data_IF_838187614199
#
_entry.id   IF_838187614199
#
_cell.length_a   1.000
_cell.length_b   1.000
_cell.length_c   1.000
_cell.angle_alpha   90.00
_cell.angle_beta   90.00
_cell.angle_gamma   90.00
#
_symmetry.space_group_name_H-M   'P 1'
#
loop_
_entity.id
_entity.type
_entity.pdbx_description
1 polymer ?
#
# COMPACT_ATOMS: atom_id res chain seq x y z
N UNK A 1 -1.97 8.56 -10.06
CA UNK A 1 -3.50 8.17 -9.79
C UNK A 1 -3.44 7.38 -11.44
N UNK A 2 -4.49 6.17 -10.90
CA UNK A 2 -4.90 5.11 -12.59
C UNK A 2 -6.26 5.38 -12.15
N UNK A 3 -7.43 5.99 -12.79
CA UNK A 3 -8.79 6.43 -13.31
C UNK A 3 -9.19 7.19 -11.31
N UNK A 4 -8.29 8.17 -11.16
CA UNK A 4 -8.59 8.90 -10.17
C UNK A 4 -8.65 8.62 -8.90
N UNK A 5 -8.13 6.93 -8.58
CA UNK A 5 -7.13 6.60 -7.22
C UNK A 5 -5.93 6.55 -7.37
N UNK A 6 -5.78 6.74 -5.92
CA UNK A 6 -4.53 6.35 -5.15
C UNK A 6 -3.97 5.04 -5.76
N UNK A 7 -2.92 4.98 -6.77
CA UNK A 7 -2.40 3.84 -7.23
C UNK A 7 -0.69 3.66 -7.18
N UNK A 8 0.13 2.57 -6.28
CA UNK A 8 1.48 2.37 -6.43
C UNK A 8 1.64 1.17 -7.00
N UNK A 9 1.97 1.23 -8.63
CA UNK A 9 2.23 0.42 -9.39
C UNK A 9 3.58 0.11 -9.77
N UNK A 10 4.03 -1.33 -10.17
CA UNK A 10 5.54 -1.40 -10.44
C UNK A 10 4.88 -3.05 -11.63
N UNK A 11 5.18 -2.88 -12.65
CA UNK A 11 5.54 -4.04 -13.57
C UNK A 11 7.24 -4.33 -14.21
N UNK A 12 7.78 -5.24 -14.16
CA UNK A 12 9.01 -5.73 -14.15
C UNK A 12 8.88 -6.95 -14.86
N UNK A 13 9.81 -7.39 -15.85
CA UNK A 13 10.45 -8.27 -16.34
C UNK A 13 11.18 -8.83 -15.69
N UNK A 14 11.27 -10.25 -15.64
CA UNK A 14 12.22 -10.87 -14.90
C UNK A 14 12.48 -12.74 -15.23
N UNK A 15 13.98 -12.59 -15.34
CA UNK A 15 14.26 -13.82 -16.06
C UNK A 15 14.46 -15.23 -14.86
N UNK A 16 14.13 -15.05 -13.58
CA UNK A 16 13.64 -15.89 -12.53
C UNK A 16 12.63 -16.49 -13.11
N UNK A 17 12.39 -17.99 -12.89
CA UNK A 17 11.66 -18.54 -13.21
C UNK A 17 10.18 -18.10 -12.19
N UNK A 18 9.02 -18.50 -12.62
CA UNK A 18 7.87 -18.30 -11.83
C UNK A 18 7.68 -18.54 -10.47
N UNK A 19 8.06 -19.93 -10.16
CA UNK A 19 8.28 -20.25 -9.06
C UNK A 19 9.20 -19.73 -7.89
N UNK A 20 10.16 -19.65 -8.49
CA UNK A 20 11.40 -18.83 -7.46
C UNK A 20 10.61 -17.20 -7.25
N UNK A 21 10.65 -16.55 -8.65
CA UNK A 21 9.71 -15.34 -8.22
C UNK A 21 8.34 -15.20 -6.70
N UNK A 22 7.71 -16.43 -6.90
CA UNK A 22 6.13 -16.34 -6.24
C UNK A 22 7.02 -16.92 -4.73
N UNK A 23 7.23 -17.88 -4.63
CA UNK A 23 8.48 -17.42 -3.12
C UNK A 23 9.39 -16.54 -2.61
N UNK A 24 9.54 -15.89 -3.32
CA UNK A 24 10.48 -14.34 -3.12
C UNK A 24 9.04 -13.26 -2.77
N UNK A 25 8.38 -13.72 -3.80
CA UNK A 25 7.33 -12.39 -3.55
C UNK A 25 6.13 -12.90 -1.88
N UNK A 26 6.01 -14.20 -2.07
CA UNK A 26 5.20 -14.62 -0.59
C UNK A 26 6.44 -14.51 0.69
N UNK A 27 7.73 -14.48 0.74
CA UNK A 27 8.27 -14.65 1.51
C UNK A 27 8.56 -12.85 2.28
N UNK A 28 8.01 -11.96 0.84
CA UNK A 28 8.30 -10.66 1.11
C UNK A 28 6.74 -10.28 1.92
N UNK A 29 6.19 -10.67 1.26
CA UNK A 29 4.80 -10.47 1.83
C UNK A 29 4.42 -10.91 3.25
N UNK A 30 4.65 -11.83 3.89
CA UNK A 30 4.79 -12.25 4.93
C UNK A 30 5.67 -12.08 6.07
N UNK A 31 6.63 -11.54 5.70
CA UNK A 31 7.83 -10.35 6.57
C UNK A 31 7.22 -9.09 6.93
N UNK A 32 6.60 -8.40 5.67
CA UNK A 32 6.19 -7.28 5.68
C UNK A 32 4.93 -6.96 6.29
N UNK A 33 4.03 -8.42 6.36
CA UNK A 33 2.72 -8.30 6.78
C UNK A 33 2.02 -9.54 8.14
N UNK A 34 3.13 -9.56 8.79
CA UNK A 34 3.02 -10.97 9.53
C UNK A 34 1.72 -10.57 10.45
N UNK A 35 0.74 -10.60 10.93
CA UNK A 35 0.00 -10.27 12.05
C UNK A 35 -1.16 -9.33 10.55
N UNK A 36 -1.81 -10.12 9.55
CA UNK A 36 -2.80 -8.84 8.95
C UNK A 36 -4.06 -9.72 9.99
N UNK A 37 -5.02 -8.06 10.82
CA UNK A 37 -5.96 -8.00 11.73
C UNK A 37 -6.98 -8.23 11.22
N UNK A 38 -7.60 -8.08 9.75
CA UNK A 38 -8.77 -7.94 8.85
C UNK A 38 -8.32 -8.54 7.46
N UNK A 39 -9.01 -9.62 7.26
CA UNK A 39 -8.76 -10.51 6.14
C UNK A 39 -7.71 -10.89 5.38
N UNK A 40 -7.70 -12.18 5.38
CA UNK A 40 -7.10 -13.77 5.38
C UNK A 40 -6.54 -12.62 3.96
N UNK A 41 -4.96 -12.96 3.97
CA UNK A 41 -4.03 -12.86 2.39
C UNK A 41 -4.78 -14.05 1.86
N UNK A 42 -5.41 -14.04 0.22
CA UNK A 42 -5.73 -15.07 -0.47
C UNK A 42 -4.47 -15.06 -1.40
N UNK A 43 -3.21 -15.90 -1.07
CA UNK A 43 -2.81 -16.66 -2.04
C UNK A 43 -2.89 -17.53 -2.78
N UNK A 44 -2.60 -17.70 -3.95
CA UNK A 44 -3.00 -18.44 -4.86
C UNK A 44 -2.03 -18.77 -6.05
N UNK A 45 -0.87 -20.01 -5.51
CA UNK A 45 0.45 -20.32 -6.05
C UNK A 45 0.39 -20.94 -7.79
N UNK A 46 -0.89 -21.46 -7.90
CA UNK A 46 -1.09 -21.88 -8.98
C UNK A 46 -1.67 -20.74 -10.19
N UNK A 47 -2.25 -19.84 -9.75
CA UNK A 47 -2.42 -18.30 -10.25
C UNK A 47 -1.29 -17.44 -10.42
N UNK A 48 -0.49 -17.51 -9.36
CA UNK A 48 0.46 -16.57 -9.20
C UNK A 48 0.51 -15.30 -9.03
N UNK A 49 -0.77 -15.45 -7.96
CA UNK A 49 -1.01 -14.45 -7.07
C UNK A 49 -1.30 -14.32 -5.46
N UNK A 50 -1.15 -12.88 -4.82
CA UNK A 50 -1.16 -12.99 -3.59
C UNK A 50 -1.75 -11.38 -3.66
N UNK A 51 -3.26 -11.87 -3.00
CA UNK A 51 -3.74 -10.25 -2.12
C UNK A 51 -3.79 -10.21 -1.06
N UNK A 52 -3.58 -9.37 -0.80
CA UNK A 52 -4.06 -9.09 0.49
C UNK A 52 -3.58 -7.35 1.08
N UNK A 53 -4.33 -7.55 2.70
CA UNK A 53 -4.74 -5.84 2.77
C UNK A 53 -3.44 -5.02 4.14
N UNK A 54 -2.69 -3.72 3.21
CA UNK A 54 -1.53 -2.89 3.79
C UNK A 54 -1.98 -2.30 5.02
N UNK A 55 -1.95 -2.05 6.53
CA UNK A 55 -2.01 -1.42 7.19
C UNK A 55 -0.96 -0.26 7.67
N UNK A 56 -0.63 0.66 7.87
CA UNK A 56 -0.08 1.51 8.32
C UNK A 56 -0.42 3.03 9.17
N UNK A 57 0.23 3.40 9.62
CA UNK A 57 0.14 4.43 10.93
C UNK A 57 1.02 5.55 10.07
N UNK A 58 0.00 6.81 10.19
CA UNK A 58 0.99 8.04 9.88
C UNK A 58 0.50 9.44 10.71
N UNK A 59 1.43 9.54 11.76
CA UNK A 59 1.41 10.77 12.96
C UNK A 59 1.12 12.11 11.72
N UNK A 60 -0.04 12.77 12.08
CA UNK A 60 -0.25 13.92 11.14
C UNK A 60 0.04 15.36 11.85
N UNK A 61 0.29 15.43 13.48
CA UNK A 61 0.48 16.31 14.25
C UNK A 61 1.12 16.06 15.21
N UNK A 62 1.44 17.58 15.44
CA UNK A 62 2.43 17.08 16.87
C UNK A 62 1.90 16.93 18.21
N UNK A 63 0.56 16.90 18.31
CA UNK A 63 -0.44 16.57 19.46
C UNK A 63 -0.24 15.41 19.25
N UNK A 64 -0.03 14.42 18.35
CA UNK A 64 0.24 13.15 18.34
C UNK A 64 -1.65 12.72 17.58
N UNK A 65 -2.00 13.53 16.94
CA UNK A 65 -3.21 12.64 16.27
C UNK A 65 -2.60 12.10 14.70
N UNK A 66 -2.95 10.84 14.31
CA UNK A 66 -2.99 10.12 13.69
C UNK A 66 -3.71 9.63 12.86
N UNK A 67 -3.31 9.33 11.40
CA UNK A 67 -4.23 8.14 10.90
C UNK A 67 -3.86 6.60 10.17
N UNK A 68 -5.00 5.99 10.87
CA UNK A 68 -4.54 4.45 10.35
C UNK A 68 -5.15 4.11 8.54
N UNK A 69 -3.95 4.45 7.76
CA UNK A 69 -3.95 4.10 6.33
C UNK A 69 -4.10 2.40 5.66
N UNK A 70 -5.48 2.15 5.50
CA UNK A 70 -5.63 1.03 4.71
C UNK A 70 -5.74 1.13 3.62
N UNK A 71 -5.26 -0.04 2.70
CA UNK A 71 -5.19 -0.50 1.88
C UNK A 71 -4.97 -1.48 0.48
N UNK A 72 -5.59 -2.00 -0.34
CA UNK A 72 -5.52 -3.19 -0.85
C UNK A 72 -4.34 -3.40 -1.51
N UNK A 73 -3.11 -5.01 -1.25
CA UNK A 73 -1.86 -5.24 -1.81
C UNK A 73 -2.45 -5.97 -2.75
N UNK A 74 -1.68 -6.17 -4.24
CA UNK A 74 -1.88 -7.68 -5.49
C UNK A 74 -0.87 -7.51 -5.89
N UNK A 75 -0.38 -8.64 -5.93
CA UNK A 75 1.13 -8.93 -6.27
C UNK A 75 0.21 -10.34 -7.54
N UNK A 76 1.15 -10.35 -8.52
CA UNK A 76 0.93 -10.96 -9.79
C UNK A 76 2.09 -11.73 -10.41
N UNK A 77 2.49 -12.80 -10.42
CA UNK A 77 3.93 -13.26 -10.54
C UNK A 77 3.38 -14.08 -12.05
N UNK A 78 4.21 -14.00 -12.79
CA UNK A 78 3.94 -14.94 -14.31
C UNK A 78 5.82 -15.58 -15.07
N UNK A 79 5.62 -16.31 -15.81
CA UNK A 79 7.02 -16.48 -16.22
C UNK A 79 7.86 -15.70 -16.99
N UNK A 80 6.99 -14.10 -17.21
CA UNK A 80 8.20 -13.26 -17.47
C UNK A 80 8.68 -12.52 -16.55
N UNK A 81 7.92 -11.79 -15.65
CA UNK A 81 8.41 -11.30 -14.56
C UNK A 81 7.11 -11.17 -13.64
N UNK A 82 6.78 -9.79 -12.85
CA UNK A 82 5.92 -9.65 -11.61
C UNK A 82 4.90 -8.21 -11.81
N UNK A 83 4.01 -7.85 -11.39
CA UNK A 83 3.63 -6.96 -11.32
C UNK A 83 3.22 -7.02 -9.37
N UNK A 84 3.01 -5.89 -8.80
CA UNK A 84 2.86 -5.26 -8.29
C UNK A 84 1.60 -4.26 -7.97
N UNK A 85 0.94 -3.87 -7.00
CA UNK A 85 -0.12 -3.09 -6.99
C UNK A 85 -0.68 -2.66 -5.14
N UNK A 86 -0.51 -1.39 -4.87
CA UNK A 86 -1.41 -0.78 -3.44
C UNK A 86 -1.84 0.37 -4.18
N UNK A 87 -3.54 0.06 -3.89
CA UNK A 87 -4.23 0.80 -4.39
C UNK A 87 -5.97 0.51 -3.22
N UNK A 88 -6.65 1.51 -3.85
CA UNK A 88 -7.66 1.83 -2.88
C UNK A 88 -7.88 2.23 -1.51
N UNK A 89 -6.78 2.87 -0.96
CA UNK A 89 -6.54 3.65 0.05
C UNK A 89 -7.85 4.43 0.58
N UNK A 90 -7.86 3.86 1.98
CA UNK A 90 -8.70 4.53 2.83
C UNK A 90 -7.99 4.79 4.54
N UNK A 91 -8.65 5.53 4.70
CA UNK A 91 -8.20 7.02 5.90
C UNK A 91 -9.40 6.37 7.84
N UNK A 92 -8.31 6.40 8.57
CA UNK A 92 -9.32 6.60 9.75
C UNK A 92 -8.59 7.41 10.48
N UNK A 93 -9.30 8.41 10.87
CA UNK A 93 -8.08 9.57 11.93
C UNK A 93 -8.78 8.79 13.07
N UNK A 94 -7.46 9.14 13.81
CA UNK A 94 -7.19 8.84 15.45
C UNK A 94 -6.97 9.95 15.85
N UNK A 95 -8.29 10.56 16.84
CA UNK A 95 -7.91 12.28 17.66
C UNK A 95 -9.34 11.56 18.67
N UNK A 96 -9.29 12.67 19.32
CA UNK A 96 -10.08 12.63 20.57
C UNK A 96 -11.43 13.22 20.07
N UNK A 97 -12.66 12.68 20.29
CA UNK A 97 -13.84 13.05 20.06
C UNK A 97 -14.58 12.52 18.45
N UNK A 98 -13.57 11.65 17.37
CA UNK A 98 -13.63 11.54 16.24
C UNK A 98 -14.36 10.06 16.43
N UNK A 99 -14.95 9.43 16.06
CA UNK A 99 -15.53 8.28 16.01
C UNK A 99 -15.66 7.52 14.36
N UNK A 100 -15.14 8.03 13.35
CA UNK A 100 -15.36 7.87 12.18
C UNK A 100 -14.77 6.57 11.66
N UNK A 101 -15.12 6.05 11.30
CA UNK A 101 -14.72 4.39 10.48
C UNK A 101 -14.35 4.84 9.04
N UNK A 102 -13.39 3.97 8.78
CA UNK A 102 -12.34 4.29 7.51
C UNK A 102 -12.96 5.12 6.24
N UNK A 103 -12.49 5.96 5.59
CA UNK A 103 -12.98 7.19 4.61
C UNK A 103 -12.12 6.70 3.78
N UNK A 104 -12.79 7.14 2.11
CA UNK A 104 -11.96 7.44 1.16
C UNK A 104 -10.92 8.49 0.86
N UNK A 105 -9.49 8.35 0.72
CA UNK A 105 -8.82 9.93 0.38
C UNK A 105 -9.02 10.36 -0.80
N UNK A 106 -9.56 9.58 -1.66
CA UNK A 106 -9.09 10.29 -3.02
C UNK A 106 -9.58 11.56 -3.62
N UNK A 107 -10.22 12.44 -3.18
CA UNK A 107 -10.83 14.05 -3.19
C UNK A 107 -9.58 14.69 -2.43
N UNK A 108 -9.31 14.40 -1.10
CA UNK A 108 -8.06 15.36 -0.60
C UNK A 108 -6.90 15.43 -1.30
N UNK A 109 -6.82 13.79 -1.49
CA UNK A 109 -5.48 13.43 -2.27
C UNK A 109 -5.26 14.38 -3.41
N UNK A 110 -6.17 14.23 -4.44
CA UNK A 110 -6.14 15.44 -5.36
C UNK A 110 -6.28 16.77 -5.76
N UNK A 111 -6.73 17.38 -4.50
CA UNK A 111 -6.30 18.73 -3.87
C UNK A 111 -5.33 18.86 -3.62
N UNK A 112 -4.35 17.76 -3.08
CA UNK A 112 -3.32 17.71 -2.41
C UNK A 112 -2.03 18.04 -3.62
N UNK A 113 -2.31 17.58 -4.14
CA UNK A 113 -1.04 17.00 -5.71
C UNK A 113 -1.28 18.52 -6.53
N UNK A 114 -2.36 18.86 -6.23
CA UNK A 114 -2.47 20.33 -6.82
C UNK A 114 -1.94 21.56 -6.47
N UNK A 115 -1.46 21.17 -5.08
CA UNK A 115 -0.78 21.92 -4.20
C UNK A 115 -1.80 22.80 -2.98
N UNK A 116 -3.01 22.17 -3.12
CA UNK A 116 -4.03 22.57 -2.23
C UNK A 116 -4.34 22.31 -1.19
N UNK A 117 -3.62 21.62 -0.01
CA UNK A 117 -3.82 20.74 0.77
C UNK A 117 -4.94 21.28 1.84
N UNK A 118 -6.28 20.70 2.49
CA UNK A 118 -7.21 21.29 2.80
C UNK A 118 -7.35 21.74 4.46
N UNK A 119 -5.71 20.63 4.96
CA UNK A 119 -5.21 21.51 6.10
C UNK A 119 -3.64 21.00 5.94
N UNK A 120 -2.85 21.41 7.29
CA UNK A 120 -1.50 20.96 7.84
C UNK A 120 -1.59 19.43 7.59
N UNK A 121 -2.55 18.89 8.40
CA UNK A 121 -2.15 17.56 8.70
C UNK A 121 -2.60 17.01 7.48
N UNK A 122 -3.32 17.51 6.46
CA UNK A 122 -3.29 16.74 5.35
C UNK A 122 -2.08 16.70 4.79
N UNK A 123 -1.43 17.58 5.12
CA UNK A 123 -0.12 18.02 4.12
C UNK A 123 0.76 16.37 4.66
N UNK A 124 0.95 16.35 6.21
CA UNK A 124 1.31 15.39 7.10
C UNK A 124 0.80 13.94 6.22
N UNK A 125 -0.16 13.97 6.33
CA UNK A 125 -0.63 12.54 6.28
C UNK A 125 -0.12 12.21 4.69
N UNK A 126 -0.83 13.12 3.83
CA UNK A 126 -0.15 12.46 2.64
C UNK A 126 0.95 12.49 1.83
N UNK A 127 2.04 13.36 3.07
CA UNK A 127 3.53 13.11 2.89
C UNK A 127 3.66 11.67 3.33
N UNK A 128 3.33 11.08 4.08
CA UNK A 128 3.46 9.80 4.85
C UNK A 128 3.25 9.13 4.27
N UNK A 129 1.77 8.87 3.52
CA UNK A 129 1.31 7.70 2.99
C UNK A 129 2.29 7.60 1.54
N UNK A 130 2.56 8.51 1.05
CA UNK A 130 3.58 8.61 0.31
C UNK A 130 4.80 8.00 0.38
N UNK A 131 4.86 8.13 1.38
CA UNK A 131 6.74 7.98 1.76
C UNK A 131 7.04 6.20 1.99
N UNK A 132 5.36 6.03 2.86
CA UNK A 132 5.51 5.00 3.14
C UNK A 132 5.32 3.70 1.97
N UNK A 133 4.03 3.96 0.92
CA UNK A 133 3.62 3.86 0.05
C UNK A 133 4.97 3.34 -1.13
N UNK A 134 5.90 3.99 -0.90
CA UNK A 134 6.99 4.06 -1.81
C UNK A 134 8.22 3.27 -1.54
N UNK A 135 8.67 3.30 -0.27
CA UNK A 135 9.28 2.19 0.92
C UNK A 135 9.06 1.35 0.37
N UNK A 136 7.44 1.02 0.76
CA UNK A 136 7.11 -0.74 0.33
C UNK A 136 7.09 -1.09 -0.78
N UNK A 137 7.11 -0.24 -1.80
CA UNK A 137 7.17 -0.63 -2.86
C UNK A 137 8.85 -0.91 -3.58
N UNK A 138 9.70 -0.16 -3.31
CA UNK A 138 11.01 -0.37 -2.94
C UNK A 138 11.05 -1.65 -2.28
N UNK A 139 11.39 -1.65 -0.99
CA UNK A 139 11.38 -2.92 -0.44
C UNK A 139 11.08 -4.28 -1.42
N UNK A 140 9.69 -4.55 -1.96
CA UNK A 140 9.47 -5.47 -2.79
C UNK A 140 10.13 -5.28 -3.57
N UNK A 141 10.59 -4.67 -4.57
CA UNK A 141 11.38 -4.63 -5.91
C UNK A 141 13.16 -5.05 -5.02
N UNK A 142 13.22 -4.48 -4.34
CA UNK A 142 14.74 -5.07 -3.84
C UNK A 142 14.77 -6.91 -3.84
N UNK A 143 13.62 -7.36 -3.39
CA UNK A 143 13.22 -8.60 -3.07
C UNK A 143 13.06 -9.61 -4.22
N UNK A 144 12.31 -8.91 -5.11
CA UNK A 144 12.06 -9.42 -6.29
C UNK A 144 13.28 -9.46 -7.81
N UNK A 145 14.18 -8.50 -7.32
CA UNK A 145 15.34 -8.41 -8.73
C UNK A 145 15.95 -9.08 -8.03
N UNK A 146 16.63 -9.26 -6.94
CA UNK A 146 17.74 -10.36 -6.87
C UNK A 146 18.14 -11.07 -7.79
#
# INVERSE_FOLDING_TARGET
MKKGKVNYENTSKNIAGKAELFQRARHWFSTVFPDQPEGKAVIDEQAGTINGIGLFKVIASDSGNYYWLKFNVSITVTDTGYTYRAYNYYEKPIEKGITNEYSKIEYRWWDYRQGYPWSVEDKRLFTGLNNNSRTLLTSFKTIMDK
#
